data_IF_765671975340
#
_entry.id   IF_765671975340
#
_cell.length_a   1.000
_cell.length_b   1.000
_cell.length_c   1.000
_cell.angle_alpha   90.00
_cell.angle_beta   90.00
_cell.angle_gamma   90.00
#
_symmetry.space_group_name_H-M   'P 1'
#
loop_
_entity.id
_entity.type
_entity.pdbx_description
1 polymer ?
#
# COMPACT_ATOMS: atom_id res chain seq x y z
N UNK A 1 19.58 8.16 2.67
CA UNK A 1 18.52 8.75 3.08
C UNK A 1 18.17 9.95 2.36
N UNK A 2 17.28 9.79 1.49
CA UNK A 2 16.64 11.03 0.84
C UNK A 2 15.86 12.05 1.19
N UNK A 3 15.94 13.19 0.91
CA UNK A 3 15.52 14.40 1.51
C UNK A 3 14.88 14.96 0.14
N UNK A 4 13.45 15.13 0.66
CA UNK A 4 13.00 16.24 -0.15
C UNK A 4 12.52 17.50 0.54
N UNK A 5 12.47 18.21 -0.37
CA UNK A 5 12.04 19.93 0.14
C UNK A 5 10.76 20.26 -0.99
N UNK A 6 9.63 20.28 -0.05
CA UNK A 6 8.53 21.21 -0.77
C UNK A 6 8.54 22.53 -0.74
N UNK A 7 8.83 23.22 -1.70
CA UNK A 7 8.23 25.05 -1.60
C UNK A 7 6.72 25.08 -1.90
N UNK A 8 6.63 26.15 -1.83
CA UNK A 8 5.54 27.23 -1.39
C UNK A 8 4.12 26.36 -1.35
N UNK A 9 4.18 26.09 -0.33
CA UNK A 9 3.18 25.52 0.66
C UNK A 9 2.52 26.76 1.40
N UNK A 10 1.16 26.61 1.01
CA UNK A 10 0.08 28.00 1.06
C UNK A 10 0.42 27.54 2.67
N UNK A 11 0.03 29.32 3.34
CA UNK A 11 0.24 29.16 5.20
C UNK A 11 -0.91 28.54 5.90
N UNK A 12 -2.23 28.56 4.94
CA UNK A 12 -3.45 27.92 5.89
C UNK A 12 -2.91 26.35 5.50
N UNK A 13 -2.50 25.74 4.76
CA UNK A 13 -2.33 24.47 4.27
C UNK A 13 -0.55 23.82 5.12
N UNK A 14 0.02 25.17 5.98
CA UNK A 14 1.09 24.84 6.51
C UNK A 14 0.40 24.58 7.65
N UNK A 15 -0.09 25.30 8.42
CA UNK A 15 -1.12 25.44 9.48
C UNK A 15 -1.75 24.41 9.93
N UNK A 16 -2.83 23.61 8.96
CA UNK A 16 -3.68 22.33 9.47
C UNK A 16 -2.68 21.16 9.48
N UNK A 17 -1.13 21.30 8.46
CA UNK A 17 -0.49 20.44 8.40
C UNK A 17 -0.19 20.31 10.18
N UNK A 18 0.41 21.41 11.00
CA UNK A 18 1.00 21.30 11.81
C UNK A 18 -0.29 21.15 12.98
N UNK A 19 -1.08 21.46 12.75
CA UNK A 19 -2.40 21.14 13.99
C UNK A 19 -2.96 19.94 13.78
N UNK A 20 -2.20 18.89 12.71
CA UNK A 20 -2.69 17.15 12.58
C UNK A 20 -1.17 16.64 13.18
N UNK A 21 -0.35 16.97 13.33
CA UNK A 21 1.03 16.72 13.64
C UNK A 21 1.02 16.78 15.10
N UNK A 22 0.80 18.10 15.67
CA UNK A 22 0.59 18.26 16.56
C UNK A 22 -0.07 17.32 17.46
N UNK A 23 -1.04 17.27 16.85
CA UNK A 23 -2.72 15.78 17.63
C UNK A 23 -2.40 14.72 17.99
N UNK A 24 -1.28 14.14 17.20
CA UNK A 24 -0.74 12.80 16.68
C UNK A 24 0.86 13.09 17.42
N UNK A 25 0.76 14.08 17.99
CA UNK A 25 2.24 14.42 19.16
C UNK A 25 3.75 13.97 18.31
N UNK A 26 3.79 14.35 17.01
CA UNK A 26 4.79 14.01 16.29
C UNK A 26 5.25 15.47 15.65
N UNK A 27 6.65 15.59 15.13
CA UNK A 27 7.08 17.07 14.09
C UNK A 27 6.29 16.36 13.09
N UNK A 28 5.81 17.94 11.92
CA UNK A 28 5.40 17.87 10.99
C UNK A 28 6.46 16.98 9.60
N UNK A 29 7.80 16.72 10.11
CA UNK A 29 8.43 15.96 8.99
C UNK A 29 8.09 14.36 9.39
N UNK A 30 8.36 13.91 10.78
CA UNK A 30 7.33 12.55 10.95
C UNK A 30 6.21 12.50 10.38
N UNK A 31 5.11 12.77 10.84
CA UNK A 31 3.18 13.02 10.19
C UNK A 31 3.78 12.75 9.14
N UNK A 32 4.29 13.73 7.63
CA UNK A 32 4.51 13.67 5.99
C UNK A 32 5.65 12.08 6.09
N UNK A 33 5.82 11.48 6.64
CA UNK A 33 6.94 10.42 6.52
C UNK A 33 5.78 9.60 6.80
N UNK A 34 5.14 9.80 7.99
CA UNK A 34 4.30 8.53 8.07
C UNK A 34 3.27 8.14 6.44
N UNK A 35 2.91 9.35 6.41
CA UNK A 35 1.36 9.61 5.41
C UNK A 35 2.16 8.96 4.46
N UNK A 36 3.34 9.60 3.91
CA UNK A 36 4.26 8.90 2.70
C UNK A 36 4.40 7.63 2.53
N UNK A 37 4.08 7.27 3.56
CA UNK A 37 5.13 5.53 3.79
C UNK A 37 4.00 4.92 3.91
N UNK A 38 3.01 4.87 3.95
CA UNK A 38 1.08 4.57 4.28
C UNK A 38 0.71 4.64 2.41
N UNK A 39 0.95 5.53 1.74
CA UNK A 39 0.43 5.56 0.44
C UNK A 39 1.34 4.44 -0.57
N UNK A 40 2.76 5.12 -0.28
CA UNK A 40 3.86 3.88 -0.98
C UNK A 40 3.64 2.42 -0.71
N UNK A 41 3.45 2.29 0.34
CA UNK A 41 2.95 0.83 0.89
C UNK A 41 2.06 0.48 -0.31
N UNK A 42 0.78 1.33 -0.19
CA UNK A 42 -0.32 0.82 -0.42
C UNK A 42 -0.35 0.64 -2.05
N UNK A 43 0.33 1.55 -3.09
CA UNK A 43 0.65 1.03 -4.47
C UNK A 43 1.52 0.46 -4.58
N UNK A 44 2.61 0.13 -4.11
CA UNK A 44 3.42 -1.08 -3.88
C UNK A 44 2.50 -2.37 -3.77
N UNK A 45 1.82 -2.44 -2.61
CA UNK A 45 0.94 -3.45 -2.91
C UNK A 45 -0.01 -3.89 -3.97
N UNK A 46 -0.12 -2.44 -4.32
CA UNK A 46 -1.52 -2.99 -5.72
C UNK A 46 -0.40 -3.32 -6.90
N UNK A 47 0.59 -2.64 -7.51
CA UNK A 47 1.38 -3.05 -8.20
C UNK A 47 2.00 -4.37 -8.02
N UNK A 48 2.54 -4.94 -6.76
CA UNK A 48 2.86 -6.48 -6.70
C UNK A 48 1.59 -7.58 -7.05
N UNK A 49 0.29 -7.38 -6.60
CA UNK A 49 -0.63 -7.97 -7.07
C UNK A 49 -1.14 -7.97 -8.42
N UNK A 50 -0.36 -6.44 -8.79
CA UNK A 50 -1.02 -6.88 -10.54
C UNK A 50 -0.31 -6.98 -11.32
N UNK A 51 1.18 -7.55 -10.96
CA UNK A 51 2.39 -8.06 -11.38
C UNK A 51 2.17 -9.73 -11.22
N UNK A 52 1.81 -10.39 -10.15
CA UNK A 52 1.48 -11.24 -9.68
C UNK A 52 0.19 -12.14 -10.27
N UNK A 53 -0.71 -11.26 -10.56
CA UNK A 53 -1.53 -11.59 -11.46
C UNK A 53 -1.39 -12.01 -12.74
N UNK A 54 -0.51 -11.49 -13.48
CA UNK A 54 -0.15 -11.24 -14.69
C UNK A 54 1.01 -12.53 -14.78
N UNK A 55 1.94 -12.82 -13.71
CA UNK A 55 2.78 -14.13 -13.86
C UNK A 55 1.87 -15.12 -13.79
N UNK A 56 1.03 -15.38 -12.69
CA UNK A 56 0.25 -16.09 -12.86
C UNK A 56 -1.22 -16.74 -14.17
N UNK A 57 -1.23 -15.71 -14.67
CA UNK A 57 -1.97 -15.65 -15.48
C UNK A 57 -0.95 -15.99 -17.12
N UNK A 58 0.32 -15.83 -17.15
CA UNK A 58 1.38 -16.18 -18.09
C UNK A 58 1.67 -17.96 -17.66
N UNK A 59 1.80 -17.91 -16.38
CA UNK A 59 2.32 -19.29 -15.94
C UNK A 59 1.27 -20.38 -16.33
N UNK A 60 -0.30 -20.06 -16.31
CA UNK A 60 -1.39 -20.84 -16.92
C UNK A 60 -1.45 -20.87 -18.05
N UNK A 61 -1.39 -20.28 -18.67
CA UNK A 61 -1.09 -20.09 -20.28
C UNK A 61 -0.13 -21.12 -20.87
N UNK A 62 0.87 -21.07 -20.23
CA UNK A 62 2.35 -22.10 -20.22
C UNK A 62 1.91 -23.38 -19.91
N UNK A 63 1.10 -23.66 -18.74
CA UNK A 63 1.04 -24.65 -18.58
C UNK A 63 -0.22 -25.74 -18.83
N UNK A 64 -0.94 -25.00 -19.89
CA UNK A 64 -2.42 -24.89 -20.33
C UNK A 64 -3.20 -25.72 -19.44
N UNK A 65 -3.32 -24.97 -18.08
CA UNK A 65 -4.14 -24.86 -16.92
C UNK A 65 -5.26 -24.05 -17.57
N UNK A 66 -6.36 -23.95 -18.58
CA UNK A 66 -7.53 -23.09 -18.79
C UNK A 66 -8.54 -24.37 -17.84
N UNK A 67 -8.81 -23.63 -16.65
CA UNK A 67 -10.08 -24.48 -15.76
C UNK A 67 -10.58 -23.53 -15.05
N UNK A 68 -12.34 -23.65 -15.17
CA UNK A 68 -12.82 -22.01 -14.52
C UNK A 68 -12.85 -22.88 -13.12
N UNK A 69 -11.92 -21.88 -12.29
CA UNK A 69 -12.00 -21.37 -10.86
C UNK A 69 -10.21 -21.39 -10.47
N UNK A 70 -9.84 -20.78 -11.19
CA UNK A 70 -8.42 -20.26 -10.63
C UNK A 70 -8.99 -18.83 -10.03
N UNK A 71 -8.38 -18.43 -8.35
CA UNK A 71 -9.03 -17.75 -7.98
C UNK A 71 -8.00 -16.68 -7.97
N UNK A 72 -7.52 -14.96 -8.31
CA UNK A 72 -7.16 -14.15 -8.62
C UNK A 72 -6.39 -13.97 -7.64
N UNK A 73 -4.93 -13.34 -7.84
CA UNK A 73 -4.22 -12.99 -6.50
C UNK A 73 -4.77 -11.95 -5.67
N UNK A 74 -5.86 -11.21 -6.14
CA UNK A 74 -6.71 -10.22 -4.78
C UNK A 74 -7.38 -11.32 -4.15
N UNK A 75 -8.24 -12.60 -4.98
CA UNK A 75 -8.85 -13.32 -3.81
C UNK A 75 -7.71 -14.13 -2.73
N UNK A 76 -6.94 -14.48 -3.01
CA UNK A 76 -6.12 -15.33 -2.63
C UNK A 76 -4.65 -14.08 -1.13
N UNK A 77 -4.95 -13.02 -2.26
CA UNK A 77 -4.48 -12.06 -0.58
C UNK A 77 -5.34 -11.68 0.61
N UNK A 78 -6.75 -11.41 0.08
CA UNK A 78 -7.88 -11.26 0.66
C UNK A 78 -8.02 -12.78 1.97
N UNK A 79 -8.27 -13.88 1.15
CA UNK A 79 -7.88 -15.38 1.96
C UNK A 79 -6.51 -15.14 2.92
N UNK A 80 -5.40 -14.87 2.53
CA UNK A 80 -4.74 -15.13 3.57
C UNK A 80 -4.65 -14.40 4.51
N UNK A 81 -4.98 -13.11 4.13
CA UNK A 81 -5.34 -11.81 5.11
C UNK A 81 -6.42 -12.34 6.17
N UNK A 82 -7.48 -12.73 5.84
CA UNK A 82 -8.51 -13.25 6.81
C UNK A 82 -7.81 -14.31 7.66
N UNK A 83 -6.86 -14.92 6.85
CA UNK A 83 -6.65 -16.48 7.80
C UNK A 83 -5.42 -15.72 8.82
N UNK A 84 -4.91 -14.51 9.04
CA UNK A 84 -3.79 -14.30 9.66
C UNK A 84 -4.41 -13.25 10.63
N UNK A 85 -5.59 -12.53 10.47
CA UNK A 85 -6.39 -12.24 11.06
C UNK A 85 -7.41 -13.25 11.97
N UNK A 86 -7.32 -14.08 11.90
CA UNK A 86 -8.69 -15.11 12.07
C UNK A 86 -7.37 -16.24 13.29
N UNK A 87 -5.81 -15.99 13.08
CA UNK A 87 -5.09 -16.45 13.36
C UNK A 87 -3.80 -16.13 14.71
N UNK A 88 -4.53 -14.95 15.38
CA UNK A 88 -3.94 -14.07 16.32
C UNK A 88 -4.66 -14.80 17.67
N UNK A 89 -4.89 -15.40 18.24
CA UNK A 89 -4.25 -15.51 19.53
C UNK A 89 -3.20 -16.30 19.55
#
# INVERSE_FOLDING_TARGET
MATVQVRDVPDDVAAVIAEKASAEHKSVSAYLRDLMTADVQRELQRRAIAKWDEELRQTQRRLRIIGQGTPSGAEVVREVREDYDRGQE
#
